data_IF_245757182526
#
_entry.id   IF_245757182526
#
_cell.length_a   1.000
_cell.length_b   1.000
_cell.length_c   1.000
_cell.angle_alpha   90.00
_cell.angle_beta   90.00
_cell.angle_gamma   90.00
#
_symmetry.space_group_name_H-M   'P 1'
#
loop_
_entity.id
_entity.type
_entity.pdbx_description
1 polymer ?
#
# COMPACT_ATOMS: atom_id res chain seq x y z
N UNK A 1 -2.40 -6.55 32.31
CA UNK A 1 -2.29 -7.31 30.82
C UNK A 1 -2.42 -8.60 30.53
N UNK A 2 -3.10 -9.61 30.25
CA UNK A 2 -3.07 -10.69 30.05
C UNK A 2 -2.07 -10.89 29.31
N UNK A 3 -1.86 -12.72 28.95
CA UNK A 3 -1.25 -13.45 28.15
C UNK A 3 -1.91 -12.56 26.43
N UNK A 4 -2.84 -13.45 26.75
CA UNK A 4 -3.42 -12.91 25.05
C UNK A 4 -3.40 -11.43 24.72
N UNK A 5 -3.71 -9.95 25.75
CA UNK A 5 -3.46 -8.87 25.62
C UNK A 5 -1.86 -8.47 25.20
N UNK A 6 -0.93 -8.81 25.67
CA UNK A 6 0.25 -9.27 25.49
C UNK A 6 0.73 -9.34 23.89
N UNK A 7 0.49 -10.88 23.75
CA UNK A 7 0.80 -11.49 22.28
C UNK A 7 -0.11 -9.81 21.21
N UNK A 8 -1.05 -9.95 21.69
CA UNK A 8 -1.33 -8.69 20.32
C UNK A 8 -1.09 -7.81 20.44
N UNK A 9 -0.89 -7.13 21.53
CA UNK A 9 0.37 -5.89 21.43
C UNK A 9 1.46 -6.31 20.97
N UNK A 10 2.12 -7.47 20.93
CA UNK A 10 3.44 -7.73 19.95
C UNK A 10 3.22 -7.58 18.66
N UNK A 11 2.24 -8.39 18.24
CA UNK A 11 1.66 -8.24 16.83
C UNK A 11 1.48 -7.17 16.40
N UNK A 12 0.68 -6.06 17.17
CA UNK A 12 0.16 -4.52 16.75
C UNK A 12 1.11 -4.12 16.05
N UNK A 13 2.11 -4.23 16.97
CA UNK A 13 3.65 -3.31 17.12
C UNK A 13 4.19 -3.94 15.82
N UNK A 14 4.34 -4.61 15.44
CA UNK A 14 4.83 -5.33 14.13
C UNK A 14 4.54 -4.72 12.71
N UNK A 15 2.56 -4.74 13.01
CA UNK A 15 1.71 -4.50 11.72
C UNK A 15 1.98 -3.09 11.86
N UNK A 16 2.24 -2.45 12.86
CA UNK A 16 2.24 -0.92 12.86
C UNK A 16 3.40 -0.47 11.97
N UNK A 17 4.33 -1.03 12.38
CA UNK A 17 5.99 -1.02 11.80
C UNK A 17 5.77 -1.49 10.25
N UNK A 18 5.53 -2.12 10.07
CA UNK A 18 5.53 -2.90 8.30
C UNK A 18 4.38 -1.91 7.50
N UNK A 19 3.20 -1.52 8.15
CA UNK A 19 2.24 -0.71 7.86
C UNK A 19 3.05 0.50 7.31
N UNK A 20 3.63 1.30 8.45
CA UNK A 20 4.38 2.51 8.70
C UNK A 20 5.15 2.38 6.96
N UNK A 21 6.44 1.03 7.02
CA UNK A 21 7.52 0.97 6.32
C UNK A 21 7.01 1.25 4.77
N UNK A 22 5.52 0.51 4.75
CA UNK A 22 4.76 0.32 3.27
C UNK A 22 3.87 1.52 2.63
N UNK A 23 3.42 2.49 3.91
CA UNK A 23 2.94 3.67 3.24
C UNK A 23 4.51 4.78 2.90
N UNK A 24 5.57 4.66 3.81
CA UNK A 24 6.77 5.30 3.06
C UNK A 24 6.87 5.48 1.98
N UNK A 25 7.14 4.29 1.71
CA UNK A 25 7.65 3.71 0.03
C UNK A 25 6.57 4.30 -0.58
N UNK A 26 5.27 4.25 -0.92
CA UNK A 26 4.19 4.70 -1.49
C UNK A 26 4.14 5.77 -1.60
N UNK A 27 4.36 6.79 -0.38
CA UNK A 27 4.44 8.39 -0.47
C UNK A 27 5.68 8.87 -1.21
N UNK A 28 7.09 7.84 -1.26
CA UNK A 28 8.19 8.40 -1.65
C UNK A 28 8.29 8.47 -3.59
N UNK A 29 7.54 7.06 -3.67
CA UNK A 29 6.83 6.87 -5.45
C UNK A 29 6.02 8.42 -5.69
N UNK A 30 5.20 8.68 -4.72
CA UNK A 30 4.24 9.85 -5.07
C UNK A 30 5.18 11.01 -5.12
N UNK A 31 5.74 10.94 -4.39
CA UNK A 31 6.87 12.93 -4.48
C UNK A 31 7.53 12.35 -5.77
N UNK A 32 8.18 11.42 -6.23
CA UNK A 32 9.12 11.11 -7.22
C UNK A 32 7.68 11.06 -8.81
N UNK A 33 6.84 11.06 -8.79
CA UNK A 33 6.04 11.27 -10.25
C UNK A 33 5.16 12.08 -9.45
N UNK A 34 5.11 13.25 -9.30
CA UNK A 34 3.98 14.14 -9.38
C UNK A 34 3.19 14.02 -10.83
N UNK A 35 3.45 14.02 -11.46
CA UNK A 35 2.67 14.08 -12.73
C UNK A 35 1.46 13.31 -12.84
N UNK A 36 0.33 14.08 -13.27
CA UNK A 36 -0.87 13.08 -13.35
C UNK A 36 -1.08 12.85 -14.99
N UNK A 37 -1.39 11.40 -14.55
CA UNK A 37 -1.56 11.02 -16.35
C UNK A 37 -3.17 10.73 -16.16
N UNK A 38 -3.78 10.69 -17.54
CA UNK A 38 -4.87 10.89 -17.92
C UNK A 38 -5.66 9.64 -17.77
N UNK A 39 -6.49 9.32 -17.34
CA UNK A 39 -7.49 8.47 -17.29
C UNK A 39 -7.61 7.70 -18.60
N UNK A 40 -7.99 6.08 -18.77
CA UNK A 40 -8.20 5.54 -19.87
C UNK A 40 -7.15 5.58 -20.82
N UNK A 41 -5.96 6.19 -21.02
CA UNK A 41 -5.27 6.44 -21.50
C UNK A 41 -3.82 5.17 -21.87
N UNK A 42 -3.63 4.88 -22.63
CA UNK A 42 -2.25 3.87 -22.51
C UNK A 42 -1.27 4.46 -22.29
N UNK A 43 -0.55 4.94 -21.16
CA UNK A 43 0.63 5.58 -20.84
C UNK A 43 1.48 4.71 -19.77
N UNK A 44 2.72 4.95 -20.45
CA UNK A 44 3.77 4.23 -20.02
C UNK A 44 4.81 5.64 -19.92
N UNK A 45 5.10 5.97 -18.76
CA UNK A 45 5.71 7.21 -18.49
C UNK A 45 7.18 6.86 -18.07
N UNK A 46 7.68 5.35 -17.87
CA UNK A 46 8.90 5.28 -17.85
C UNK A 46 9.88 5.04 -16.39
N UNK A 47 8.47 5.43 -15.26
CA UNK A 47 9.14 6.02 -13.65
C UNK A 47 8.63 4.75 -13.03
N UNK A 48 7.31 4.28 -13.41
CA UNK A 48 6.58 3.01 -12.61
C UNK A 48 5.66 2.89 -12.98
N UNK A 49 5.38 1.31 -13.20
CA UNK A 49 4.23 0.51 -13.58
C UNK A 49 3.36 0.81 -12.36
N UNK A 50 2.05 0.47 -11.63
CA UNK A 50 1.50 -0.65 -10.69
C UNK A 50 0.74 -1.84 -11.30
N UNK A 51 1.31 -2.84 -10.72
CA UNK A 51 0.73 -4.12 -11.51
C UNK A 51 0.34 -4.90 -10.44
N UNK A 52 -0.74 -6.11 -10.70
CA UNK A 52 -0.88 -7.44 -9.67
C UNK A 52 -0.40 -8.58 -10.22
N UNK A 53 0.55 -8.74 -9.87
CA UNK A 53 1.14 -10.17 -10.60
C UNK A 53 0.32 -11.61 -9.15
N UNK A 54 0.42 -12.56 -9.97
CA UNK A 54 0.36 -14.01 -9.57
C UNK A 54 1.41 -14.64 -9.53
N UNK A 55 2.42 -14.69 -7.93
CA UNK A 55 3.14 -15.23 -7.61
C UNK A 55 3.30 -16.78 -7.64
N UNK A 56 2.06 -17.40 -7.47
CA UNK A 56 1.52 -19.58 -7.49
C UNK A 56 2.27 -20.19 -8.61
N UNK A 57 2.86 -20.71 -8.15
CA UNK A 57 3.25 -21.75 -8.96
C UNK A 57 4.11 -21.19 -10.42
N UNK A 58 4.54 -20.11 -9.96
CA UNK A 58 5.36 -20.07 -11.14
C UNK A 58 4.71 -19.42 -12.75
N UNK A 59 3.55 -19.60 -12.87
CA UNK A 59 2.99 -19.32 -14.13
C UNK A 59 2.70 -17.33 -13.78
N UNK A 60 3.74 -16.54 -13.68
CA UNK A 60 3.63 -15.42 -13.69
C UNK A 60 2.45 -14.94 -15.12
N UNK A 61 1.33 -14.87 -14.28
CA UNK A 61 0.39 -13.62 -14.68
C UNK A 61 0.24 -12.16 -14.22
N UNK A 62 0.79 -11.01 -14.74
CA UNK A 62 0.57 -9.95 -14.46
C UNK A 62 -0.60 -8.71 -14.76
N UNK A 63 -1.14 -8.24 -14.49
CA UNK A 63 -2.25 -6.69 -15.06
C UNK A 63 -1.37 -5.94 -14.50
N UNK A 64 -1.71 -5.00 -14.70
CA UNK A 64 -1.15 -3.77 -15.28
C UNK A 64 -2.40 -2.68 -14.91
N UNK A 65 -2.56 -2.23 -13.55
CA UNK A 65 -3.42 -1.25 -13.61
C UNK A 65 -3.69 -0.22 -13.70
N UNK A 66 -2.30 0.49 -13.96
CA UNK A 66 -2.01 2.02 -14.54
C UNK A 66 -2.31 2.51 -15.90
N UNK A 67 -3.26 1.03 -16.39
CA UNK A 67 -3.40 1.66 -17.80
C UNK A 67 -5.10 1.74 -17.89
N UNK A 68 -5.79 1.52 -16.99
CA UNK A 68 -7.17 1.72 -17.36
C UNK A 68 -7.58 2.81 -15.90
N UNK A 69 -6.99 3.18 -15.07
CA UNK A 69 -7.26 3.96 -13.83
C UNK A 69 -6.17 5.16 -13.33
N UNK A 70 -4.92 4.91 -14.39
CA UNK A 70 -4.16 5.99 -14.09
C UNK A 70 -2.98 5.99 -12.80
N UNK A 71 -1.96 5.65 -13.17
CA UNK A 71 -0.76 5.09 -11.72
C UNK A 71 -1.22 6.11 -10.48
N UNK A 72 -1.14 7.48 -10.59
CA UNK A 72 -1.88 8.44 -9.29
C UNK A 72 -3.17 8.02 -9.23
N UNK A 73 -4.11 7.52 -9.66
CA UNK A 73 -4.97 7.41 -8.70
C UNK A 73 -4.87 6.45 -7.64
N UNK A 74 -4.50 5.58 -8.20
CA UNK A 74 -4.18 4.28 -7.66
C UNK A 74 -3.10 3.96 -6.26
N UNK A 75 -2.14 5.00 -6.67
CA UNK A 75 -1.34 5.11 -5.26
C UNK A 75 -2.36 6.10 -4.38
N UNK A 76 -2.66 7.11 -4.89
CA UNK A 76 -3.64 7.97 -3.65
C UNK A 76 -4.17 7.10 -2.46
N UNK A 77 -5.15 5.95 -3.44
CA UNK A 77 -5.69 4.75 -3.28
C UNK A 77 -5.47 4.15 -2.29
N UNK A 78 -4.33 3.89 -2.62
CA UNK A 78 -3.14 2.98 -1.51
C UNK A 78 -2.46 3.38 -0.43
N UNK A 79 -2.46 4.70 -0.16
CA UNK A 79 -1.61 5.62 0.23
C UNK A 79 -3.10 6.19 1.58
N UNK A 80 -4.12 6.42 0.73
CA UNK A 80 -5.16 6.39 1.74
C UNK A 80 -5.95 5.11 2.63
N UNK A 81 -6.00 4.25 2.08
CA UNK A 81 -6.14 2.53 2.39
C UNK A 81 -5.01 2.87 3.92
N UNK A 82 -3.78 2.60 3.42
CA UNK A 82 -2.67 2.12 4.02
C UNK A 82 -2.73 3.02 5.24
N UNK A 83 -3.18 4.55 5.36
CA UNK A 83 -3.32 5.44 6.32
C UNK A 83 -4.87 4.75 7.67
N UNK A 84 -5.66 4.51 7.04
CA UNK A 84 -6.47 4.58 7.75
C UNK A 84 -6.16 2.74 8.54
N UNK A 85 -5.89 1.85 7.79
CA UNK A 85 -5.21 1.01 8.31
C UNK A 85 -4.11 0.59 9.28
N UNK A 86 -3.53 1.56 9.37
CA UNK A 86 -2.08 2.35 10.28
C UNK A 86 -2.94 2.80 11.79
N UNK A 87 -4.58 3.98 11.33
CA UNK A 87 -5.01 3.96 12.32
C UNK A 87 -5.44 3.05 13.07
N UNK A 88 -6.19 1.98 12.17
CA UNK A 88 -6.52 1.49 13.43
C UNK A 88 -5.61 0.44 13.93
N UNK A 89 -4.66 0.09 13.32
CA UNK A 89 -3.98 -0.15 14.85
C UNK A 89 -3.25 0.58 15.62
N UNK A 90 -3.05 1.09 15.34
CA UNK A 90 -2.42 2.36 16.54
C UNK A 90 -3.85 2.71 17.78
N UNK A 91 -4.74 2.89 17.31
CA UNK A 91 -6.42 2.68 17.82
C UNK A 91 -6.51 1.52 18.79
N UNK A 92 -6.32 0.14 17.95
CA UNK A 92 -6.05 -0.89 19.06
C UNK A 92 -5.43 -0.99 19.80
N UNK A 93 -4.14 -0.42 19.66
CA UNK A 93 -3.16 -0.75 20.24
C UNK A 93 -3.20 -0.05 21.71
N UNK A 94 -3.23 1.14 21.52
CA UNK A 94 -4.11 2.45 22.55
C UNK A 94 -4.99 1.60 23.40
N UNK A 95 -6.34 0.91 23.36
CA UNK A 95 -7.02 0.53 23.83
C UNK A 95 -6.87 -1.25 24.04
N UNK A 96 -5.68 -1.23 24.32
CA UNK A 96 -5.18 -2.93 25.34
C UNK A 96 -5.26 -2.83 26.61
#
# INVERSE_FOLDING_TARGET
MNQEQLDRAVELKQLIKVTEEELNKFRDIRVKNPKEHHEGKYYSDGLYNLCISQQSDGSGVSARLGRHFGNRVIIEFVIKTLEEQLEYFKSEFKNL
#
